data_IF_427570339979
#
_entry.id   IF_427570339979
#
_cell.length_a   1.000
_cell.length_b   1.000
_cell.length_c   1.000
_cell.angle_alpha   90.00
_cell.angle_beta   90.00
_cell.angle_gamma   90.00
#
_symmetry.space_group_name_H-M   'P 1'
#
loop_
_entity.id
_entity.type
_entity.pdbx_description
1 polymer ?
#
# COMPACT_ATOMS: atom_id res chain seq x y z
N UNK A 1 -18.42 12.72 -12.94
CA UNK A 1 -17.91 12.45 -12.31
C UNK A 1 -18.46 13.16 -10.60
N UNK A 2 -18.95 12.81 -9.61
CA UNK A 2 -19.47 13.63 -8.36
C UNK A 2 -18.36 14.53 -7.89
N UNK A 3 -19.13 15.73 -8.08
CA UNK A 3 -17.99 16.74 -7.14
C UNK A 3 -18.11 16.42 -5.67
N UNK A 4 -17.25 15.62 -4.83
CA UNK A 4 -17.27 15.38 -4.03
C UNK A 4 -16.24 16.44 -3.24
N UNK A 5 -16.57 17.26 -1.93
CA UNK A 5 -16.07 18.40 -1.44
C UNK A 5 -14.90 18.00 -0.50
N UNK A 6 -13.70 17.39 -1.01
CA UNK A 6 -12.80 17.35 0.07
C UNK A 6 -12.05 18.57 -0.30
N UNK A 7 -11.29 18.61 1.44
CA UNK A 7 -10.72 19.39 1.53
C UNK A 7 -9.38 18.99 0.96
N UNK A 8 -8.72 19.91 0.45
CA UNK A 8 -7.56 19.54 -0.84
C UNK A 8 -6.14 20.24 -0.02
N UNK A 9 -5.26 19.59 0.94
CA UNK A 9 -4.47 20.53 1.04
C UNK A 9 -3.29 21.22 0.63
N UNK A 10 -3.04 22.57 0.65
CA UNK A 10 -2.14 23.31 -0.21
C UNK A 10 -0.61 22.69 0.44
N UNK A 11 -0.23 22.25 -0.98
CA UNK A 11 1.47 22.23 -1.04
C UNK A 11 2.11 23.12 -0.62
N UNK A 12 3.12 23.33 0.52
CA UNK A 12 3.96 23.79 0.77
C UNK A 12 5.41 23.50 -0.03
N UNK A 13 6.21 24.56 0.14
CA UNK A 13 7.57 24.32 -0.51
C UNK A 13 8.00 22.83 0.42
N UNK A 14 8.32 23.40 1.85
CA UNK A 14 7.90 22.61 2.70
C UNK A 14 6.92 21.91 3.48
N UNK A 15 6.67 20.73 3.00
CA UNK A 15 5.60 19.79 3.41
C UNK A 15 5.84 19.71 5.68
N UNK A 16 4.74 19.89 5.77
CA UNK A 16 4.67 19.76 7.09
C UNK A 16 4.03 18.26 7.55
N UNK A 17 4.34 17.62 8.43
CA UNK A 17 4.26 16.20 8.66
C UNK A 17 2.81 16.31 9.43
N UNK A 18 1.78 15.66 8.70
CA UNK A 18 0.38 15.75 9.61
C UNK A 18 0.48 15.35 10.77
N UNK A 19 -0.13 15.31 11.43
CA UNK A 19 -0.78 14.37 13.32
C UNK A 19 -1.56 12.91 12.14
N UNK A 20 -0.95 12.10 12.82
CA UNK A 20 -1.80 10.46 12.42
C UNK A 20 -3.09 10.40 12.75
N UNK A 21 -4.35 10.02 11.23
CA UNK A 21 -5.43 9.72 11.74
C UNK A 21 -5.80 8.31 11.71
N UNK A 22 -5.67 7.47 12.31
CA UNK A 22 -5.87 6.12 12.14
C UNK A 22 -7.09 5.90 11.44
N UNK A 23 -7.21 4.90 10.39
CA UNK A 23 -8.39 4.67 9.90
C UNK A 23 -9.43 5.80 8.78
N UNK A 24 -8.83 6.76 8.60
CA UNK A 24 -9.45 7.80 7.93
C UNK A 24 -10.02 7.51 6.91
N UNK A 25 -9.23 6.49 5.91
CA UNK A 25 -9.58 5.78 5.08
C UNK A 25 -10.60 4.23 4.89
N UNK A 26 -11.00 4.02 6.46
CA UNK A 26 -11.54 2.52 6.30
C UNK A 26 -13.21 2.75 5.42
N UNK A 27 -13.95 3.65 5.08
CA UNK A 27 -14.91 4.04 4.49
C UNK A 27 -14.43 4.06 3.27
N UNK A 28 -13.49 3.78 2.34
CA UNK A 28 -13.24 3.26 1.18
C UNK A 28 -12.85 2.61 0.49
N UNK A 29 -13.65 1.89 -0.25
CA UNK A 29 -13.49 0.30 -1.15
C UNK A 29 -13.09 0.95 -2.56
N UNK A 30 -11.95 0.36 -3.24
CA UNK A 30 -12.16 0.37 -4.91
C UNK A 30 -13.01 -0.36 -5.66
N UNK A 31 -13.00 -0.01 -6.48
CA UNK A 31 -13.86 -0.57 -7.75
C UNK A 31 -13.53 -1.89 -8.47
N UNK A 32 -14.48 -2.65 -7.63
CA UNK A 32 -14.02 -3.56 -8.84
C UNK A 32 -14.23 -3.93 -10.29
N UNK A 33 -13.03 -4.53 -10.93
CA UNK A 33 -13.36 -5.22 -12.49
C UNK A 33 -14.68 -6.06 -12.95
N UNK A 34 -14.93 -5.65 -13.58
CA UNK A 34 -15.96 -6.45 -14.55
C UNK A 34 -15.33 -8.10 -14.56
N UNK A 35 -15.88 -9.36 -14.42
CA UNK A 35 -15.20 -10.54 -14.77
C UNK A 35 -14.74 -10.31 -15.78
N UNK A 36 -15.37 -9.95 -17.08
CA UNK A 36 -14.81 -10.03 -18.59
C UNK A 36 -13.65 -9.36 -18.44
N UNK A 37 -13.43 -8.43 -18.28
CA UNK A 37 -12.01 -7.36 -18.13
C UNK A 37 -10.49 -8.22 -16.91
N UNK A 38 -11.31 -9.29 -16.34
CA UNK A 38 -10.33 -10.03 -15.59
C UNK A 38 -9.69 -11.49 -16.68
N UNK A 39 -10.82 -11.57 -16.95
CA UNK A 39 -10.79 -13.40 -17.38
C UNK A 39 -9.66 -13.26 -19.01
N UNK A 40 -10.27 -11.80 -19.68
CA UNK A 40 -9.53 -11.24 -21.20
C UNK A 40 -7.94 -10.99 -20.48
N UNK A 41 -7.30 -10.88 -19.14
CA UNK A 41 -6.16 -10.55 -18.80
C UNK A 41 -5.59 -12.02 -18.03
N UNK A 42 -6.19 -13.24 -18.03
CA UNK A 42 -6.19 -14.40 -17.55
C UNK A 42 -5.90 -14.44 -15.73
N UNK A 43 -6.82 -13.41 -15.58
CA UNK A 43 -6.79 -13.62 -13.66
C UNK A 43 -8.16 -13.76 -13.44
N UNK A 44 -8.18 -14.97 -12.58
CA UNK A 44 -9.73 -15.19 -12.35
C UNK A 44 -10.50 -14.15 -11.50
N UNK A 45 -11.48 -14.35 -12.35
CA UNK A 45 -12.55 -13.23 -12.06
C UNK A 45 -13.00 -12.87 -10.26
N UNK A 46 -12.67 -14.27 -9.87
CA UNK A 46 -13.22 -13.91 -8.32
C UNK A 46 -12.23 -14.50 -7.45
N UNK A 47 -11.53 -14.22 -6.45
CA UNK A 47 -10.67 -14.44 -5.02
C UNK A 47 -10.71 -15.54 -4.99
N UNK A 48 -9.47 -17.14 -5.56
CA UNK A 48 -9.59 -18.52 -4.69
C UNK A 48 -9.44 -18.35 -3.61
N UNK A 49 -10.08 -19.79 -3.13
CA UNK A 49 -9.90 -19.57 -1.68
C UNK A 49 -8.75 -20.01 -1.12
N UNK A 50 -7.78 -20.07 -1.75
CA UNK A 50 -6.24 -20.80 -1.31
C UNK A 50 -5.36 -19.24 -1.67
N UNK A 51 -5.67 -18.00 -2.04
CA UNK A 51 -4.49 -17.28 -1.76
C UNK A 51 -3.79 -16.75 -1.12
N UNK A 52 -3.91 -16.71 0.00
CA UNK A 52 -2.83 -16.43 0.91
C UNK A 52 -1.91 -17.59 0.76
N UNK A 53 -1.94 -18.79 0.53
CA UNK A 53 -0.79 -19.93 0.61
C UNK A 53 -0.17 -19.72 -0.62
N UNK A 54 -0.80 -19.44 -1.65
CA UNK A 54 -0.30 -18.88 -3.41
C UNK A 54 0.90 -17.55 -2.62
N UNK A 55 0.14 -16.77 -2.07
CA UNK A 55 0.91 -15.55 -2.04
C UNK A 55 2.36 -15.55 -1.01
N UNK A 56 2.06 -16.58 -0.03
CA UNK A 56 3.21 -16.65 0.83
C UNK A 56 3.91 -17.16 0.26
N UNK A 57 3.88 -18.46 -0.71
CA UNK A 57 4.75 -19.13 -1.22
C UNK A 57 5.33 -18.21 -2.60
N UNK A 58 4.52 -17.18 -3.28
CA UNK A 58 5.36 -16.79 -3.83
C UNK A 58 6.31 -15.76 -3.67
N UNK A 59 6.02 -15.34 -2.23
CA UNK A 59 7.06 -14.34 -1.67
C UNK A 59 8.10 -15.59 -1.17
N UNK A 60 7.91 -16.17 -0.79
CA UNK A 60 8.71 -17.54 -0.43
C UNK A 60 10.05 -17.82 -1.43
N UNK A 61 9.41 -17.59 -2.84
CA UNK A 61 10.12 -17.94 -4.07
C UNK A 61 10.65 -16.59 -4.32
N UNK A 62 10.33 -15.72 -4.25
CA UNK A 62 11.04 -13.98 -4.92
C UNK A 62 11.93 -14.08 -3.73
N UNK A 63 12.16 -14.33 -2.65
CA UNK A 63 12.98 -14.21 -1.28
C UNK A 63 14.01 -15.39 -1.48
N UNK A 64 14.10 -16.51 -2.26
CA UNK A 64 15.34 -17.43 -2.51
C UNK A 64 15.64 -16.96 -3.90
N UNK A 65 15.06 -16.20 -5.35
CA UNK A 65 15.59 -15.77 -6.03
C UNK A 65 16.44 -14.57 -5.80
N UNK A 66 15.60 -13.88 -5.21
CA UNK A 66 16.32 -12.28 -5.40
C UNK A 66 17.09 -11.94 -3.81
N UNK A 67 18.06 -11.71 -4.05
CA UNK A 67 18.95 -10.87 -2.63
C UNK A 67 18.09 -9.66 -2.33
N UNK A 68 18.12 -8.48 -3.53
CA UNK A 68 17.84 -7.54 -3.65
C UNK A 68 16.31 -7.42 -2.52
N UNK A 69 15.34 -8.30 -2.70
CA UNK A 69 14.04 -8.40 -1.85
C UNK A 69 14.53 -8.62 -0.82
N UNK A 70 15.30 -8.80 -0.32
CA UNK A 70 15.56 -9.23 1.34
C UNK A 70 15.97 -7.54 2.08
N UNK A 71 17.38 -7.48 0.84
CA UNK A 71 17.77 -5.98 1.04
C UNK A 71 16.56 -4.94 1.44
N UNK A 72 16.05 -4.74 0.35
CA UNK A 72 14.87 -4.07 0.49
C UNK A 72 13.62 -3.76 1.35
N UNK A 73 13.34 -5.32 1.77
CA UNK A 73 12.89 -5.51 3.52
C UNK A 73 13.76 -4.58 4.55
N UNK A 74 14.69 -5.51 4.55
CA UNK A 74 16.26 -5.20 5.61
C UNK A 74 16.35 -3.56 6.23
N UNK A 75 16.68 -3.14 4.82
CA UNK A 75 17.04 -1.50 4.92
C UNK A 75 17.06 -0.37 5.13
N UNK A 76 14.91 -0.67 6.11
CA UNK A 76 14.57 0.76 6.62
C UNK A 76 14.93 0.96 8.23
N UNK A 77 15.67 1.87 7.97
CA UNK A 77 15.86 2.65 9.09
C UNK A 77 14.90 3.28 10.14
N UNK A 78 13.55 3.60 9.70
CA UNK A 78 12.46 3.93 10.32
C UNK A 78 13.10 5.32 10.63
N UNK A 79 13.60 6.19 9.78
CA UNK A 79 13.84 7.51 9.82
C UNK A 79 12.74 8.15 9.62
N UNK A 80 11.75 7.84 8.98
CA UNK A 80 10.58 8.82 8.45
C UNK A 80 10.95 9.94 7.47
N UNK A 81 12.29 10.14 6.69
CA UNK A 81 12.30 10.58 5.50
C UNK A 81 11.24 10.22 4.15
N UNK A 82 10.41 9.05 4.13
CA UNK A 82 9.15 8.99 3.38
C UNK A 82 7.65 9.57 3.64
N UNK A 83 8.09 10.46 5.09
CA UNK A 83 6.30 10.42 5.77
C UNK A 83 5.87 11.69 4.61
N UNK A 84 6.99 12.78 5.05
CA UNK A 84 6.40 14.27 4.44
C UNK A 84 6.50 14.20 2.62
N UNK A 85 7.14 13.16 2.23
CA UNK A 85 7.00 13.24 0.43
C UNK A 85 5.91 11.91 -0.25
N UNK A 86 5.09 11.59 0.82
CA UNK A 86 3.77 10.63 0.35
C UNK A 86 2.96 11.38 0.17
N UNK A 87 2.01 12.27 -1.27
CA UNK A 87 0.59 13.03 -1.67
C UNK A 87 -0.35 11.92 -0.77
N UNK A 88 -0.47 10.89 -0.88
CA UNK A 88 -1.45 10.32 -0.16
C UNK A 88 -1.66 9.97 1.20
N UNK A 89 -0.01 10.32 2.06
CA UNK A 89 -0.49 10.29 3.37
C UNK A 89 -0.42 11.74 3.79
N UNK A 90 -0.16 12.80 3.18
CA UNK A 90 0.02 14.40 3.10
C UNK A 90 -1.73 14.09 3.22
N UNK A 91 -1.98 14.10 2.28
CA UNK A 91 -4.33 13.80 1.80
C UNK A 91 -4.73 13.00 3.35
N UNK A 92 -4.40 11.61 3.49
CA UNK A 92 -5.61 11.49 4.14
C UNK A 92 -4.93 11.04 5.79
N UNK A 93 -3.49 11.22 5.82
CA UNK A 93 -3.47 11.34 7.18
C UNK A 93 -2.98 9.75 7.77
N UNK A 94 -3.89 8.35 7.16
CA UNK A 94 -4.02 7.34 7.80
C UNK A 94 -2.28 6.78 7.52
N UNK A 95 -1.92 6.35 8.48
CA UNK A 95 -0.45 5.27 8.65
C UNK A 95 -0.21 4.14 7.43
N UNK A 96 -1.97 3.86 7.43
CA UNK A 96 -1.13 2.88 5.91
C UNK A 96 -1.19 3.93 4.91
N UNK A 97 -1.14 5.16 4.73
CA UNK A 97 -0.93 5.67 3.33
C UNK A 97 0.64 5.77 4.07
N UNK A 98 1.32 5.89 4.49
CA UNK A 98 2.59 6.62 4.95
C UNK A 98 3.65 5.17 4.40
N UNK A 99 4.44 5.74 3.93
CA UNK A 99 5.39 4.30 3.07
C UNK A 99 6.02 3.35 3.60
N UNK A 100 6.76 3.91 4.92
CA UNK A 100 7.46 2.90 5.93
C UNK A 100 6.16 1.93 6.47
N UNK A 101 4.81 2.81 7.05
CA UNK A 101 3.76 1.57 7.49
C UNK A 101 3.38 0.81 6.18
N UNK A 102 3.03 1.16 5.03
CA UNK A 102 2.66 0.19 4.09
C UNK A 102 3.58 -0.82 3.66
N UNK A 103 5.16 -0.41 4.00
CA UNK A 103 6.18 -1.84 3.84
C UNK A 103 6.33 -2.45 5.15
N UNK A 104 5.46 -2.34 6.51
CA UNK A 104 5.73 -3.03 7.25
C UNK A 104 4.47 -3.81 7.35
N UNK A 105 3.38 -3.57 6.44
CA UNK A 105 2.37 -4.66 6.29
C UNK A 105 2.62 -6.21 5.69
N UNK A 106 4.07 -5.68 4.45
CA UNK A 106 4.76 -6.77 3.95
C UNK A 106 6.09 -7.39 5.17
N UNK A 107 6.37 -6.13 5.70
CA UNK A 107 7.45 -7.30 6.67
C UNK A 107 7.00 -7.83 7.48
N UNK A 108 5.84 -7.71 8.30
CA UNK A 108 4.73 -8.63 8.86
C UNK A 108 4.88 -10.08 8.07
N UNK A 109 4.83 -10.54 7.30
CA UNK A 109 4.55 -11.39 6.49
C UNK A 109 5.89 -12.34 6.35
N UNK A 110 6.73 -11.22 5.98
CA UNK A 110 8.66 -11.33 5.76
C UNK A 110 9.28 -12.27 6.85
N UNK A 111 8.74 -12.11 8.13
CA UNK A 111 9.51 -12.71 9.21
C UNK A 111 8.58 -12.62 10.61
#
# INVERSE_FOLDING_TARGET
MAKANFEVPKLQEYPEVPKIEPGSMAHLETFKAKPEFQEALGFPGEMQENWQEQAIDAMGDMLKKYRSLKVYMDSCVKCGACTDKCHYYLGTKDPKNMPVARQDLMRKVYR
#
